data_IF_235344929625
#
_entry.id   IF_235344929625
#
_cell.length_a   1.000
_cell.length_b   1.000
_cell.length_c   1.000
_cell.angle_alpha   90.00
_cell.angle_beta   90.00
_cell.angle_gamma   90.00
#
_symmetry.space_group_name_H-M   'P 1'
#
loop_
_entity.id
_entity.type
_entity.pdbx_description
1 polymer ?
#
# COMPACT_ATOMS: atom_id res chain seq x y z
N UNK A 1 -9.88 11.16 15.53
CA UNK A 1 -9.51 9.81 15.25
C UNK A 1 -8.29 9.68 15.03
N UNK A 2 -7.72 8.46 15.53
CA UNK A 2 -6.45 8.11 15.15
C UNK A 2 -6.13 7.46 13.76
N UNK A 3 -5.02 7.99 12.94
CA UNK A 3 -4.91 7.28 11.60
C UNK A 3 -3.13 6.93 11.42
N UNK A 4 -3.34 5.74 11.61
CA UNK A 4 -1.99 5.57 11.24
C UNK A 4 -1.55 5.47 9.24
N UNK A 5 -0.66 6.01 9.34
CA UNK A 5 0.04 5.77 7.59
C UNK A 5 1.41 4.96 7.74
N UNK A 6 1.44 4.15 6.69
CA UNK A 6 2.65 3.81 6.53
C UNK A 6 3.06 3.77 5.22
N UNK A 7 4.16 4.24 4.61
CA UNK A 7 5.22 4.23 3.43
C UNK A 7 6.59 3.10 3.72
N UNK A 8 6.75 2.66 2.89
CA UNK A 8 8.22 1.96 2.54
C UNK A 8 9.26 2.41 2.43
N UNK A 9 9.41 3.62 1.37
CA UNK A 9 10.52 4.53 1.09
C UNK A 9 10.14 5.96 1.66
N UNK A 10 11.58 6.49 1.81
CA UNK A 10 12.05 7.65 2.67
C UNK A 10 11.39 8.73 1.50
N UNK A 11 11.63 8.57 -0.03
CA UNK A 11 10.73 9.20 -0.82
C UNK A 11 9.37 9.78 -0.60
N UNK A 12 8.66 8.50 -0.64
CA UNK A 12 7.00 8.12 -0.10
C UNK A 12 6.89 8.99 1.39
N UNK A 13 8.08 9.00 2.40
CA UNK A 13 7.59 9.64 3.32
C UNK A 13 7.86 11.27 3.27
N UNK A 14 8.57 11.97 2.37
CA UNK A 14 8.81 13.14 2.12
C UNK A 14 7.71 13.95 1.64
N UNK A 15 6.73 13.18 0.66
CA UNK A 15 5.84 13.46 -0.08
C UNK A 15 4.56 13.73 1.30
N UNK A 16 4.51 12.59 2.57
CA UNK A 16 3.31 12.86 3.68
C UNK A 16 3.77 13.75 4.59
N UNK A 17 4.87 14.11 4.80
CA UNK A 17 5.35 14.88 5.76
C UNK A 17 5.20 16.23 6.05
N UNK A 18 4.65 16.91 4.30
CA UNK A 18 3.88 18.29 4.49
C UNK A 18 2.72 18.35 4.98
N UNK A 19 1.79 17.29 4.98
CA UNK A 19 0.44 17.31 5.23
C UNK A 19 0.41 17.29 6.78
N UNK A 20 1.18 17.07 7.48
CA UNK A 20 0.74 16.77 8.58
C UNK A 20 1.29 18.34 9.46
N UNK A 21 0.50 18.52 10.64
CA UNK A 21 0.69 20.00 11.43
C UNK A 21 0.98 19.43 12.47
N UNK A 22 1.66 20.27 13.18
CA UNK A 22 2.70 19.97 14.46
C UNK A 22 3.46 18.55 14.55
N UNK A 23 3.92 18.52 13.41
CA UNK A 23 4.86 17.09 13.40
C UNK A 23 5.62 16.99 14.71
N UNK A 24 5.86 16.10 15.28
CA UNK A 24 6.76 15.56 16.40
C UNK A 24 7.37 13.52 15.97
N UNK A 25 8.86 13.61 15.69
CA UNK A 25 9.60 12.81 15.50
C UNK A 25 9.22 12.28 16.74
N UNK A 26 9.66 10.46 16.87
CA UNK A 26 10.06 9.80 17.05
C UNK A 26 10.82 8.59 17.02
N UNK A 27 11.46 7.43 17.68
CA UNK A 27 12.16 6.46 17.00
C UNK A 27 11.74 5.44 18.10
N UNK A 28 11.14 4.46 17.84
CA UNK A 28 11.07 3.00 18.59
C UNK A 28 11.30 2.01 17.85
N UNK A 29 11.77 0.50 18.32
CA UNK A 29 11.86 -0.30 17.50
C UNK A 29 12.96 -0.42 16.22
N UNK A 30 13.54 0.59 16.04
CA UNK A 30 13.83 0.97 15.08
C UNK A 30 13.36 1.47 13.72
N UNK A 31 12.42 1.70 13.91
CA UNK A 31 11.37 2.82 13.31
C UNK A 31 11.15 4.24 13.52
N UNK A 32 10.91 4.66 12.54
CA UNK A 32 10.91 6.18 12.28
C UNK A 32 9.19 6.75 12.62
N UNK A 33 9.02 7.79 13.14
CA UNK A 33 7.43 8.14 13.59
C UNK A 33 7.68 9.41 13.56
N UNK A 34 6.51 10.00 12.96
CA UNK A 34 5.93 11.20 12.97
C UNK A 34 4.17 11.21 13.11
N UNK A 35 4.62 12.03 14.26
CA UNK A 35 3.17 12.68 14.91
C UNK A 35 2.42 13.27 14.84
N UNK A 36 1.40 13.67 14.41
CA UNK A 36 1.04 15.02 14.09
C UNK A 36 -0.51 15.26 13.71
N UNK A 37 -1.28 15.90 13.31
CA UNK A 37 -2.54 16.12 12.76
C UNK A 37 -2.82 16.61 11.30
N UNK A 38 -3.79 15.84 10.69
CA UNK A 38 -4.41 15.88 9.51
C UNK A 38 -6.13 16.66 9.69
N UNK A 39 -6.57 18.03 9.33
CA UNK A 39 -7.33 18.62 9.89
C UNK A 39 -7.90 18.35 11.27
N UNK A 40 -8.57 17.22 11.75
CA UNK A 40 -9.43 17.31 13.37
C UNK A 40 -8.49 15.76 13.60
N UNK A 41 -7.85 15.43 12.67
CA UNK A 41 -7.20 13.38 13.05
C UNK A 41 -6.19 13.96 13.84
N UNK A 42 -5.69 13.11 14.90
CA UNK A 42 -4.21 12.59 14.82
C UNK A 42 -3.79 11.63 14.19
N UNK A 43 -2.70 11.87 13.64
CA UNK A 43 -2.04 10.92 12.23
C UNK A 43 -0.26 10.81 12.92
N UNK A 44 -0.66 9.44 12.93
CA UNK A 44 1.19 9.14 12.87
C UNK A 44 1.87 8.35 11.48
N UNK A 45 2.43 9.01 10.92
CA UNK A 45 3.57 8.11 9.89
C UNK A 45 4.45 7.70 9.91
N UNK A 46 5.03 6.51 9.29
CA UNK A 46 6.07 6.12 9.49
C UNK A 46 6.50 5.13 8.33
N UNK A 47 8.06 5.23 8.17
CA UNK A 47 8.46 4.38 7.22
C UNK A 47 8.82 2.73 7.69
N UNK A 48 8.39 2.17 6.96
CA UNK A 48 9.04 0.76 7.24
C UNK A 48 10.11 0.34 6.88
N UNK A 49 10.51 0.65 5.66
CA UNK A 49 11.41 -0.30 5.06
C UNK A 49 10.51 -1.55 3.77
N UNK A 50 11.67 -1.63 2.69
CA UNK A 50 11.13 -2.49 1.90
C UNK A 50 10.86 -3.69 2.33
N UNK A 51 9.50 -4.46 2.13
CA UNK A 51 9.85 -6.05 1.89
C UNK A 51 8.81 -6.43 3.05
N UNK A 52 8.05 -7.59 3.40
CA UNK A 52 6.85 -8.29 3.96
C UNK A 52 7.91 -7.94 5.57
N UNK A 53 9.01 -8.35 5.92
CA UNK A 53 9.46 -8.17 7.37
C UNK A 53 9.49 -6.91 7.81
N UNK A 54 9.96 -6.10 7.00
CA UNK A 54 9.93 -4.50 7.45
C UNK A 54 9.01 -4.24 7.91
N UNK A 55 7.31 -4.21 6.53
CA UNK A 55 6.32 -4.23 6.69
C UNK A 55 5.40 -4.69 7.82
N UNK A 56 5.67 -6.16 7.93
CA UNK A 56 5.00 -6.64 9.08
C UNK A 56 5.10 -5.97 10.58
N UNK A 57 6.94 -5.71 11.09
CA UNK A 57 7.60 -5.25 11.87
C UNK A 57 7.00 -3.84 11.99
N UNK A 58 7.25 -2.84 11.37
CA UNK A 58 6.39 -1.44 11.39
C UNK A 58 4.87 -1.37 11.69
N UNK A 59 4.28 -1.94 11.16
CA UNK A 59 2.81 -2.30 11.58
C UNK A 59 2.73 -2.48 12.96
N UNK A 60 2.91 -3.76 13.02
CA UNK A 60 2.67 -3.85 14.31
C UNK A 60 3.16 -3.52 15.58
N UNK A 61 4.07 -2.64 14.87
CA UNK A 61 4.62 -1.13 16.24
C UNK A 61 4.03 -0.09 16.11
N UNK A 62 3.31 0.65 15.09
CA UNK A 62 2.20 1.17 14.63
C UNK A 62 1.39 0.98 15.65
N UNK A 63 0.83 -0.53 15.37
CA UNK A 63 -0.47 -0.92 15.88
C UNK A 63 -0.56 -0.85 17.24
N UNK A 64 0.34 -1.34 17.96
CA UNK A 64 0.84 -1.35 19.80
C UNK A 64 0.78 0.07 20.32
N UNK A 65 1.23 1.07 19.76
CA UNK A 65 1.81 2.07 20.11
C UNK A 65 0.90 3.08 19.84
N UNK A 66 0.36 3.29 18.86
CA UNK A 66 -1.02 4.32 18.60
C UNK A 66 -2.03 3.88 18.55
N UNK A 67 -2.62 2.80 18.63
CA UNK A 67 -3.52 2.08 18.54
C UNK A 67 -5.08 2.48 17.50
N UNK A 68 -4.34 2.71 16.15
CA UNK A 68 -5.13 3.71 14.98
C UNK A 68 -6.23 3.22 14.74
N UNK A 69 -7.25 3.91 14.91
CA UNK A 69 -9.06 3.40 14.34
C UNK A 69 -9.02 2.84 12.52
N UNK A 70 -8.28 3.52 12.05
CA UNK A 70 -7.66 2.84 10.34
C UNK A 70 -5.99 3.22 10.26
N UNK A 71 -5.54 1.95 9.58
CA UNK A 71 -4.65 1.72 8.72
C UNK A 71 -4.41 2.26 7.34
N UNK A 72 -3.10 3.54 6.44
CA UNK A 72 -3.61 3.11 5.24
C UNK A 72 -2.03 3.10 4.98
N UNK A 73 -1.84 2.43 4.43
CA UNK A 73 -0.83 2.02 3.64
C UNK A 73 -0.49 2.78 1.87
N UNK A 74 0.19 3.44 1.79
CA UNK A 74 0.24 4.30 0.82
C UNK A 74 1.81 4.44 0.47
N UNK A 75 1.89 4.16 -0.83
CA UNK A 75 2.78 3.96 -1.63
C UNK A 75 2.92 3.97 -3.06
N UNK A 76 3.57 3.49 -4.01
CA UNK A 76 3.74 3.30 -5.55
C UNK A 76 3.80 2.06 -5.64
N UNK A 77 3.30 1.21 -7.20
CA UNK A 77 2.96 0.13 -7.23
C UNK A 77 3.18 -0.18 -8.74
N UNK A 78 4.09 -1.66 -9.34
CA UNK A 78 4.08 -2.08 -10.70
C UNK A 78 2.62 -2.14 -11.10
N UNK A 79 1.95 -1.21 -12.23
CA UNK A 79 0.83 -1.95 -12.54
C UNK A 79 0.56 -3.00 -13.88
N UNK A 80 -0.19 -3.86 -13.18
CA UNK A 80 -0.32 -5.75 -13.20
C UNK A 80 -1.32 -5.64 -14.61
N UNK A 81 -2.01 -4.78 -14.97
CA UNK A 81 -3.14 -4.57 -16.01
C UNK A 81 -3.08 -3.67 -16.57
N UNK A 82 -3.63 -3.84 -18.02
CA UNK A 82 -3.73 -3.18 -19.14
C UNK A 82 -5.07 -1.71 -18.87
N UNK A 83 -5.94 -1.95 -18.13
CA UNK A 83 -7.03 -0.72 -17.49
C UNK A 83 -6.40 0.49 -16.57
N UNK A 84 -4.72 -0.04 -15.89
CA UNK A 84 -4.51 0.83 -15.44
C UNK A 84 -2.77 1.54 -16.35
N UNK A 85 -2.58 2.83 -16.04
CA UNK A 85 -1.56 3.82 -16.57
C UNK A 85 -0.79 4.46 -15.44
N UNK A 86 0.14 4.68 -15.88
CA UNK A 86 1.20 5.47 -15.01
C UNK A 86 0.67 6.84 -14.85
N UNK A 87 0.86 7.20 -13.26
CA UNK A 87 -0.43 7.79 -12.58
C UNK A 87 -1.31 7.50 -11.59
N UNK A 88 -2.25 6.39 -12.44
CA UNK A 88 -3.31 6.18 -11.94
C UNK A 88 -3.12 5.84 -10.57
N UNK A 89 -4.43 5.67 -9.56
CA UNK A 89 -4.27 4.75 -8.16
C UNK A 89 -5.15 3.84 -8.01
N UNK A 90 -4.20 2.67 -7.82
CA UNK A 90 -5.42 0.86 -7.72
C UNK A 90 -5.33 1.45 -5.57
N UNK A 91 -7.09 1.39 -5.11
CA UNK A 91 -7.19 1.48 -3.74
C UNK A 91 -7.62 -0.38 -3.46
N UNK A 92 -6.33 -1.19 -2.70
CA UNK A 92 -6.72 -2.16 -2.50
C UNK A 92 -8.41 -2.56 -1.87
N UNK A 93 -9.23 -2.52 -2.54
CA UNK A 93 -10.45 -3.28 -2.43
C UNK A 93 -9.96 -4.74 -1.76
N UNK A 94 -9.49 -5.42 -2.42
CA UNK A 94 -8.56 -6.74 -1.66
C UNK A 94 -7.37 -6.76 -2.01
N UNK A 95 -6.85 -7.10 -0.94
CA UNK A 95 -4.83 -7.86 -1.37
C UNK A 95 -4.90 -9.05 -0.94
N UNK A 96 -3.67 -9.34 -1.50
CA UNK A 96 -3.19 -11.36 -1.78
C UNK A 96 -1.54 -11.44 -1.52
N UNK A 97 -1.17 -11.95 -1.38
CA UNK A 97 0.08 -12.59 -1.41
C UNK A 97 -0.02 -13.35 -2.71
N UNK A 98 1.46 -12.95 -3.45
CA UNK A 98 1.42 -13.84 -4.98
C UNK A 98 2.63 -14.66 -4.59
N UNK A 99 3.32 -15.03 -3.87
CA UNK A 99 4.51 -15.31 -3.54
C UNK A 99 4.58 -16.30 -2.24
N UNK A 100 3.33 -16.59 -1.73
CA UNK A 100 3.15 -17.21 -0.40
C UNK A 100 2.33 -18.76 -0.98
N UNK A 101 2.58 -19.66 -0.47
CA UNK A 101 2.26 -21.02 -0.73
C UNK A 101 2.60 -22.28 0.62
N UNK A 102 1.49 -22.26 1.34
CA UNK A 102 1.88 -22.88 2.50
C UNK A 102 1.35 -24.73 2.67
N UNK A 103 1.45 -25.57 0.63
CA UNK A 103 1.25 -26.80 0.60
C UNK A 103 -0.27 -27.11 -0.01
N UNK A 104 -0.43 -28.38 -0.17
CA UNK A 104 -1.82 -28.81 -1.22
C UNK A 104 -3.13 -28.25 -0.21
N UNK A 105 -3.27 -28.39 0.85
CA UNK A 105 -4.06 -27.73 1.57
C UNK A 105 -5.11 -25.89 1.95
N UNK A 106 -3.78 -25.69 1.18
CA UNK A 106 -3.80 -23.61 1.00
C UNK A 106 -3.90 -23.49 -0.68
N UNK A 107 -4.50 -22.47 -1.09
CA UNK A 107 -4.49 -21.76 -2.44
C UNK A 107 -3.29 -21.27 -2.32
N UNK A 108 -2.79 -21.01 -3.85
CA UNK A 108 -1.34 -20.06 -3.62
C UNK A 108 -1.99 -18.21 -3.28
N UNK A 109 -0.89 -17.91 -2.55
CA UNK A 109 -1.18 -16.28 -1.62
C UNK A 109 -2.20 -16.36 -0.52
N UNK A 110 -2.82 -17.90 0.08
CA UNK A 110 -3.31 -18.04 1.12
C UNK A 110 -2.20 -18.27 2.21
N UNK A 111 -1.98 -17.91 3.15
CA UNK A 111 -1.56 -18.55 4.36
C UNK A 111 -2.34 -19.29 5.52
N UNK A 112 -1.57 -20.39 5.67
CA UNK A 112 -1.96 -21.51 6.39
C UNK A 112 -3.39 -20.64 7.64
N UNK A 113 -4.38 -20.67 7.95
CA UNK A 113 -5.35 -20.33 8.78
C UNK A 113 -5.93 -18.81 8.76
N UNK A 114 -5.63 -17.95 7.60
CA UNK A 114 -5.90 -17.11 6.92
C UNK A 114 -6.55 -17.26 5.96
N UNK A 115 -7.38 -15.97 5.73
CA UNK A 115 -8.08 -15.12 4.45
C UNK A 115 -7.34 -15.61 3.33
N UNK A 116 -7.49 -15.64 2.09
CA UNK A 116 -6.77 -16.40 0.71
C UNK A 116 -6.53 -14.26 0.44
N UNK A 117 -7.92 -13.53 0.55
CA UNK A 117 -7.94 -11.98 0.58
C UNK A 117 -8.25 -11.61 2.00
N UNK A 118 -7.30 -10.62 1.74
CA UNK A 118 -7.64 -9.21 2.88
C UNK A 118 -8.34 -8.11 2.79
N UNK A 119 -9.50 -7.82 2.91
CA UNK A 119 -10.75 -6.89 2.48
C UNK A 119 -10.06 -5.36 2.91
N UNK A 120 -9.84 -4.94 2.13
CA UNK A 120 -9.71 -2.81 1.97
C UNK A 120 -11.30 -2.33 2.93
N UNK A 121 -11.07 -1.42 3.77
CA UNK A 121 -12.51 -0.95 4.45
C UNK A 121 -13.21 0.02 3.54
N UNK A 122 -14.07 -0.88 3.96
CA UNK A 122 -15.26 -0.37 3.06
C UNK A 122 -15.60 1.09 3.64
N UNK A 123 -15.62 1.75 4.79
CA UNK A 123 -15.36 2.67 5.06
C UNK A 123 -14.96 4.29 4.68
N UNK A 124 -12.74 3.50 3.95
CA UNK A 124 -12.11 4.60 3.43
C UNK A 124 -12.82 4.23 1.85
N UNK A 125 -13.02 2.89 0.88
CA UNK A 125 -12.98 2.89 -0.27
C UNK A 125 -14.29 3.48 -0.29
N UNK A 126 -15.60 3.86 -0.18
CA UNK A 126 -16.61 5.01 -0.14
C UNK A 126 -16.09 6.05 -0.23
N UNK A 127 -14.98 6.39 0.61
CA UNK A 127 -14.50 8.25 1.03
C UNK A 127 -13.88 8.43 -0.45
N UNK A 128 -13.63 7.49 -1.45
CA UNK A 128 -12.71 8.01 -2.69
C UNK A 128 -13.59 8.79 -3.99
N UNK A 129 -13.23 9.66 -4.19
CA UNK A 129 -13.47 9.94 -5.14
C UNK A 129 -13.68 9.39 -6.18
N UNK A 130 -14.99 9.67 -7.21
CA UNK A 130 -15.47 9.24 -8.37
C UNK A 130 -14.71 9.77 -8.91
N UNK A 131 -13.60 9.60 -10.12
CA UNK A 131 -13.00 10.27 -11.09
C UNK A 131 -11.85 8.95 -11.70
N UNK A 132 -11.75 9.29 -12.98
CA UNK A 132 -10.52 9.09 -13.98
C UNK A 132 -9.63 8.86 -13.36
N UNK A 133 -8.65 8.07 -13.09
CA UNK A 133 -7.40 7.47 -12.61
C UNK A 133 -7.53 6.92 -11.11
N UNK A 134 -8.64 6.64 -10.60
CA UNK A 134 -9.00 6.40 -9.33
C UNK A 134 -9.51 4.29 -9.43
N UNK A 135 -8.78 3.41 -9.34
CA UNK A 135 -9.48 1.70 -9.50
C UNK A 135 -9.53 1.56 -8.17
N UNK A 136 -10.37 0.43 -7.86
CA UNK A 136 -10.69 0.16 -6.64
C UNK A 136 -10.53 -1.58 -7.54
N UNK A 137 -9.71 -2.81 -6.74
CA UNK A 137 -9.49 -3.61 -7.48
C UNK A 137 -8.55 -4.56 -6.23
N UNK A 138 -7.85 -5.31 -6.90
CA UNK A 138 -7.01 -6.48 -6.15
C UNK A 138 -5.45 -6.11 -6.55
N UNK A 139 -4.51 -5.98 -5.11
CA UNK A 139 -3.35 -5.64 -5.25
C UNK A 139 -2.70 -7.15 -4.91
N UNK A 140 -1.60 -7.44 -5.49
CA UNK A 140 -0.67 -8.82 -5.28
C UNK A 140 0.30 -8.57 -4.46
N UNK A 141 0.52 -9.14 -3.16
CA UNK A 141 2.41 -8.38 -3.04
C UNK A 141 2.67 -9.73 -2.44
N UNK A 142 4.34 -9.35 -2.79
CA UNK A 142 5.23 -10.32 -2.58
C UNK A 142 6.74 -10.07 -2.32
N UNK A 143 7.63 -10.64 -1.97
CA UNK A 143 9.13 -10.01 -1.73
C UNK A 143 9.62 -10.09 -2.91
N UNK A 144 9.50 -8.85 -4.00
CA UNK A 144 9.78 -9.26 -5.48
C UNK A 144 9.73 -8.11 -6.15
N UNK A 145 10.65 -7.69 -6.67
CA UNK A 145 10.55 -6.26 -8.03
C UNK A 145 9.83 -7.21 -9.23
N UNK A 146 8.53 -7.02 -9.54
CA UNK A 146 8.24 -7.34 -10.86
C UNK A 146 8.85 -6.62 -12.00
N UNK A 147 9.32 -6.55 -12.51
CA UNK A 147 10.05 -6.00 -13.93
C UNK A 147 9.56 -7.16 -15.40
N UNK A 148 9.54 -7.70 -15.23
CA UNK A 148 9.29 -8.59 -16.34
C UNK A 148 7.83 -9.13 -16.60
N UNK A 149 7.50 -9.33 -18.18
CA UNK A 149 6.48 -9.48 -18.24
C UNK A 149 6.00 -10.71 -17.93
N UNK A 150 6.75 -11.70 -17.80
CA UNK A 150 6.41 -13.22 -17.74
C UNK A 150 6.18 -13.88 -16.14
N UNK A 151 6.63 -12.64 -15.08
CA UNK A 151 6.02 -12.59 -13.82
C UNK A 151 4.70 -11.79 -13.65
N UNK A 152 4.44 -10.86 -14.65
CA UNK A 152 3.13 -10.22 -14.46
C UNK A 152 2.06 -11.21 -15.04
N UNK A 153 2.34 -12.02 -15.89
CA UNK A 153 1.71 -13.31 -16.48
C UNK A 153 1.50 -14.10 -15.73
N UNK A 154 2.31 -14.53 -14.49
CA UNK A 154 2.20 -16.17 -13.93
C UNK A 154 1.31 -15.75 -12.87
N UNK A 155 1.83 -14.34 -12.37
CA UNK A 155 0.53 -13.42 -11.11
C UNK A 155 -0.67 -13.47 -11.85
N UNK A 156 -0.87 -13.09 -13.00
CA UNK A 156 -2.39 -12.81 -13.58
C UNK A 156 -2.90 -13.97 -13.85
N UNK A 157 -1.86 -15.12 -14.01
CA UNK A 157 -2.60 -16.85 -14.17
C UNK A 157 -2.87 -17.11 -13.18
N UNK A 158 -2.70 -16.69 -11.96
CA UNK A 158 -2.95 -17.04 -10.59
C UNK A 158 -4.05 -15.85 -10.03
N UNK A 159 -4.30 -14.92 -10.67
CA UNK A 159 -4.99 -13.66 -9.68
C UNK A 159 -5.33 -13.01 -11.27
N UNK A 160 -6.59 -13.21 -11.99
CA UNK A 160 -6.71 -12.80 -13.01
C UNK A 160 -7.48 -10.86 -12.56
N UNK A 161 -8.10 -10.98 -11.53
CA UNK A 161 -8.02 -9.64 -11.27
C UNK A 161 -6.90 -8.43 -10.48
N UNK A 162 -6.10 -9.18 -10.99
CA UNK A 162 -4.61 -8.32 -10.06
C UNK A 162 -4.67 -7.37 -10.84
N UNK A 163 -4.77 -5.66 -10.36
CA UNK A 163 -4.33 -4.59 -11.05
C UNK A 163 -3.24 -3.72 -10.98
N UNK A 164 -2.28 -4.33 -9.69
CA UNK A 164 -1.47 -4.01 -9.29
C UNK A 164 -0.30 -4.59 -8.28
N UNK A 165 0.96 -4.76 -8.55
CA UNK A 165 1.56 -5.74 -7.62
C UNK A 165 2.45 -4.66 -6.59
N UNK A 166 2.74 -5.24 -5.46
CA UNK A 166 3.67 -4.29 -4.53
C UNK A 166 4.87 -5.16 -3.54
N UNK A 167 5.25 -4.73 -2.66
CA UNK A 167 6.39 -5.63 -1.91
C UNK A 167 5.18 -5.80 -0.10
N UNK A 168 4.59 -4.69 -0.33
CA UNK A 168 4.20 -4.20 1.45
C UNK A 168 2.92 -4.62 2.23
N UNK A 169 2.13 -4.42 0.81
CA UNK A 169 0.60 -4.49 1.21
C UNK A 169 -0.10 -5.49 1.98
N UNK A 170 0.52 -7.03 1.26
CA UNK A 170 -0.20 -8.20 1.94
C UNK A 170 0.56 -8.38 3.64
N UNK A 171 1.46 -7.92 4.06
CA UNK A 171 2.20 -8.23 5.35
C UNK A 171 1.77 -6.76 6.19
N UNK A 172 1.24 -5.71 5.80
CA UNK A 172 0.61 -4.91 6.26
C UNK A 172 -0.95 -5.07 7.06
N UNK A 173 -1.35 -5.95 5.85
CA UNK A 173 -2.76 -5.94 5.73
C UNK A 173 -3.08 -7.33 6.34
N UNK A 174 -2.23 -8.34 7.02
CA UNK A 174 -2.42 -9.55 7.18
C UNK A 174 -1.96 -9.03 9.20
N UNK A 175 -1.29 -7.77 9.38
CA UNK A 175 -1.02 -7.15 10.58
C UNK A 175 -2.26 -7.01 11.02
N UNK A 176 -2.87 -5.85 10.13
CA UNK A 176 -3.61 -5.35 10.59
C UNK A 176 -5.21 -6.30 10.92
N UNK A 177 -5.31 -7.49 10.22
CA UNK A 177 -6.09 -8.34 10.42
C UNK A 177 -6.12 -8.85 11.49
N UNK A 178 -4.93 -9.21 11.69
CA UNK A 178 -4.69 -10.29 13.03
C UNK A 178 -5.20 -9.42 14.29
N UNK A 179 -4.94 -7.97 13.68
CA UNK A 179 -4.88 -6.92 15.19
C UNK A 179 -6.23 -6.46 14.93
N UNK A 180 -7.45 -7.01 14.27
CA UNK A 180 -8.90 -6.19 13.77
C UNK A 180 -8.77 -4.52 13.36
N UNK A 181 -7.74 -4.19 12.95
CA UNK A 181 -7.57 -3.07 12.74
C UNK A 181 -7.81 -2.64 11.14
N UNK A 182 -9.14 -1.69 10.48
CA UNK A 182 -9.69 -1.75 9.24
C UNK A 182 -8.30 -1.13 8.72
N UNK A 183 -7.95 -1.43 7.12
CA UNK A 183 -7.07 -0.95 6.39
C UNK A 183 -7.18 -0.58 5.28
N UNK A 184 -6.41 0.02 4.41
CA UNK A 184 -6.76 0.56 3.09
C UNK A 184 -5.10 0.65 2.50
N UNK A 185 -4.79 -0.13 1.26
CA UNK A 185 -3.75 -0.08 0.96
C UNK A 185 -4.37 1.01 -0.64
N UNK A 186 -2.96 2.40 -0.88
CA UNK A 186 -3.81 3.61 -1.67
C UNK A 186 -2.42 3.00 -2.84
N UNK A 187 -2.13 2.63 -4.04
CA UNK A 187 -0.82 2.59 -4.84
C UNK A 187 -0.91 3.33 -6.15
N UNK A 188 0.10 4.26 -6.32
CA UNK A 188 0.24 5.03 -7.23
C UNK A 188 0.75 4.14 -8.24
N UNK A 189 0.76 4.30 -9.29
CA UNK A 189 1.19 3.13 -10.17
C UNK A 189 2.46 3.78 -11.27
N UNK A 190 3.31 3.19 -10.88
CA UNK A 190 5.07 3.88 -10.93
C UNK A 190 5.63 3.72 -12.62
N UNK A 191 5.04 1.93 -12.59
CA UNK A 191 5.25 1.34 -13.75
C UNK A 191 4.33 0.36 -14.57
N UNK A 192 4.26 0.10 -15.40
CA UNK A 192 4.10 -1.09 -16.21
C UNK A 192 4.33 -1.99 -16.76
N UNK A 193 4.75 -2.54 -15.88
CA UNK A 193 5.82 -4.61 -15.86
C UNK A 193 5.46 -5.23 -17.29
N UNK A 194 6.11 -5.10 -18.18
CA UNK A 194 6.10 -6.49 -19.19
C UNK A 194 5.65 -5.23 -20.91
N UNK A 195 5.76 -4.26 -20.24
CA UNK A 195 5.27 -3.01 -20.93
C UNK A 195 5.92 -3.26 -22.08
N UNK A 196 5.99 -2.60 -23.71
CA UNK A 196 7.80 -2.60 -24.07
C UNK A 196 8.47 -1.45 -24.12
N UNK A 197 8.38 -0.95 -22.80
CA UNK A 197 9.79 0.13 -22.69
C UNK A 197 10.09 -0.36 -21.18
N UNK A 198 11.28 0.13 -20.95
CA UNK A 198 12.26 -0.39 -20.19
C UNK A 198 11.31 -0.11 -18.27
N UNK A 199 10.97 -1.29 -17.48
CA UNK A 199 10.24 -0.81 -16.62
C UNK A 199 10.97 -0.14 -15.50
N UNK A 200 12.55 -0.86 -15.55
CA UNK A 200 13.51 0.24 -14.52
C UNK A 200 13.21 1.50 -14.10
N UNK A 201 13.61 1.91 -15.87
CA UNK A 201 13.56 3.60 -15.78
C UNK A 201 12.49 4.30 -15.83
N UNK A 202 10.94 3.39 -16.76
CA UNK A 202 9.71 3.73 -15.84
C UNK A 202 9.46 4.26 -14.69
N UNK A 203 9.95 3.47 -13.65
CA UNK A 203 10.09 3.91 -12.34
C UNK A 203 10.81 5.14 -11.68
N UNK A 204 11.91 4.86 -12.11
CA UNK A 204 13.24 5.94 -11.91
C UNK A 204 12.87 6.97 -12.14
N UNK A 205 12.58 7.41 -13.38
CA UNK A 205 11.48 8.64 -13.84
C UNK A 205 10.42 9.36 -13.22
N UNK A 206 9.83 8.40 -12.81
CA UNK A 206 8.27 8.39 -11.84
C UNK A 206 9.00 8.98 -11.18
N UNK A 207 9.86 8.81 -10.59
CA UNK A 207 10.28 9.92 -8.99
C UNK A 207 10.76 11.64 -9.43
N UNK A 208 11.32 11.52 -10.55
CA UNK A 208 11.62 12.71 -11.29
C UNK A 208 10.06 13.53 -11.44
N UNK A 209 9.42 12.99 -11.99
CA UNK A 209 8.05 14.10 -12.07
C UNK A 209 7.12 13.67 -11.02
N UNK A 210 7.06 12.71 -10.08
CA UNK A 210 5.79 12.09 -9.30
C UNK A 210 5.40 13.67 -8.81
N UNK A 211 3.93 13.83 -8.99
CA UNK A 211 3.49 14.97 -8.39
C UNK A 211 3.07 14.83 -6.87
N UNK A 212 3.50 15.91 -6.07
CA UNK A 212 3.14 15.95 -4.83
C UNK A 212 1.37 15.52 -4.83
N UNK A 213 0.62 16.11 -5.71
CA UNK A 213 -0.85 15.80 -6.20
C UNK A 213 -1.04 13.95 -5.92
N UNK A 214 -0.51 13.01 -5.94
CA UNK A 214 -0.84 11.81 -6.12
C UNK A 214 -0.95 11.58 -4.63
N UNK A 215 0.18 11.87 -3.66
CA UNK A 215 -0.37 11.50 -2.17
C UNK A 215 -1.46 12.44 -1.31
N UNK A 216 -1.95 13.69 -2.21
CA UNK A 216 -2.96 14.01 -1.83
C UNK A 216 -3.90 13.71 -1.57
N UNK A 217 -4.71 12.42 -2.17
CA UNK A 217 -5.77 11.62 -2.31
C UNK A 217 -5.66 11.31 -0.61
N UNK A 218 -4.90 10.51 -0.21
CA UNK A 218 -4.77 10.09 1.60
C UNK A 218 -5.10 11.34 2.25
N UNK A 219 -4.88 12.71 1.86
CA UNK A 219 -5.32 13.71 3.07
C UNK A 219 -6.66 13.86 2.52
N UNK A 220 -7.36 13.94 1.86
CA UNK A 220 -8.67 13.99 0.75
C UNK A 220 -9.36 12.77 1.98
N UNK A 221 -9.30 11.47 1.72
CA UNK A 221 -9.67 10.73 2.55
C UNK A 221 -9.97 10.76 4.18
N UNK A 222 -8.93 11.65 4.62
CA UNK A 222 -8.80 11.63 5.75
C UNK A 222 -9.80 12.97 6.12
N UNK A 223 -9.60 13.78 5.79
CA UNK A 223 -10.66 14.95 5.35
C UNK A 223 -12.34 14.96 5.60
N UNK A 224 -12.08 13.92 4.64
CA UNK A 224 -13.64 13.39 4.98
C UNK A 224 -14.11 12.44 5.89
N UNK A 225 -13.30 11.57 6.57
CA UNK A 225 -13.17 10.74 7.92
C UNK A 225 -14.31 11.66 9.09
#
# INVERSE_FOLDING_TARGET
MKIGIIVAMRKELDLLLPLLSGSEESRMGGFEFHCGKMGKHDVMVMQCGIGKVNAAMGSLMLVNNFAPNFVINSGVAGGADLSVNVMDVVAGARVAYHDVWCGPESELGQVQGLPLYFEGASRLLDLLPERDGIHKGLICSGDQFIDKKEDVDRIKGNFPDALAVDMESGAIAQVCHLNKVPFLALRVISDSPGASHDNTRQYLDFWTDAPQETFLLVKEIIKNL
#
